data_IF_665667942357
#
_entry.id   IF_665667942357
#
_cell.length_a   1.000
_cell.length_b   1.000
_cell.length_c   1.000
_cell.angle_alpha   90.00
_cell.angle_beta   90.00
_cell.angle_gamma   90.00
#
_symmetry.space_group_name_H-M   'P 1'
#
loop_
_entity.id
_entity.type
_entity.pdbx_description
1 polymer ?
#
# COMPACT_ATOMS: atom_id res chain seq x y z
N UNK A 1 -4.96 26.60 -21.22
CA UNK A 1 -4.25 25.09 -21.90
C UNK A 1 -2.85 25.42 -22.73
N UNK A 2 -2.41 26.79 -22.12
CA UNK A 2 -0.82 26.91 -22.26
C UNK A 2 -0.25 26.55 -21.02
N UNK A 3 -0.99 26.37 -19.90
CA UNK A 3 0.09 25.48 -18.72
C UNK A 3 0.63 23.72 -18.74
N UNK A 4 0.26 23.05 -19.71
CA UNK A 4 0.26 21.71 -19.62
C UNK A 4 2.09 21.22 -20.35
N UNK A 5 2.15 22.40 -21.47
CA UNK A 5 3.71 22.24 -21.91
C UNK A 5 4.59 22.37 -21.29
N UNK A 6 4.10 23.80 -20.42
CA UNK A 6 5.11 24.58 -19.37
C UNK A 6 5.66 23.62 -18.51
N UNK A 7 4.80 22.70 -17.60
CA UNK A 7 4.96 21.83 -16.72
C UNK A 7 5.46 20.96 -16.90
N UNK A 8 5.52 20.19 -18.06
CA UNK A 8 6.30 19.19 -18.86
C UNK A 8 7.94 19.56 -19.51
N UNK A 9 7.99 21.12 -19.41
CA UNK A 9 9.17 21.22 -19.98
C UNK A 9 9.65 21.52 -18.40
N UNK A 10 8.96 21.78 -17.44
CA UNK A 10 9.75 22.09 -16.01
C UNK A 10 10.46 20.90 -15.26
N UNK A 11 9.23 19.66 -15.66
CA UNK A 11 9.72 18.88 -15.10
C UNK A 11 10.81 17.77 -15.39
N UNK A 12 11.06 18.07 -17.37
CA UNK A 12 12.24 18.00 -18.32
C UNK A 12 13.54 18.32 -17.33
N UNK A 13 13.67 19.43 -17.12
CA UNK A 13 14.58 19.94 -16.31
C UNK A 13 14.49 21.02 -15.82
N UNK A 14 13.91 21.11 -14.02
CA UNK A 14 13.60 21.51 -13.13
C UNK A 14 14.72 22.64 -13.01
N UNK A 15 16.41 22.53 -12.91
CA UNK A 15 17.46 23.20 -12.68
C UNK A 15 17.99 23.00 -11.53
N UNK A 16 17.93 21.90 -10.95
CA UNK A 16 17.80 21.48 -9.42
C UNK A 16 18.96 20.49 -9.44
N UNK A 17 19.89 20.33 -8.71
CA UNK A 17 20.68 19.41 -8.67
C UNK A 17 19.83 17.96 -7.50
N UNK A 18 19.98 17.07 -8.46
CA UNK A 18 19.42 15.77 -7.88
C UNK A 18 20.32 14.53 -8.12
N UNK A 19 21.45 14.76 -7.66
CA UNK A 19 22.52 13.86 -8.08
C UNK A 19 22.42 13.44 -6.87
N UNK A 20 22.36 13.47 -5.65
CA UNK A 20 22.27 12.88 -4.59
C UNK A 20 21.35 11.75 -4.16
N UNK A 21 20.16 11.79 -4.83
CA UNK A 21 19.20 11.00 -5.14
C UNK A 21 19.28 9.10 -5.20
N UNK A 22 20.62 9.04 -5.86
CA UNK A 22 21.12 7.33 -5.82
C UNK A 22 21.85 7.29 -4.72
N UNK A 23 22.17 8.04 -4.06
CA UNK A 23 23.00 7.80 -2.41
C UNK A 23 21.88 7.73 -1.36
N UNK A 24 20.95 8.38 -1.75
CA UNK A 24 20.16 8.32 -0.36
C UNK A 24 19.09 7.43 -0.47
N UNK A 25 18.64 6.90 -1.81
CA UNK A 25 18.20 5.24 -2.23
C UNK A 25 18.88 4.07 -1.59
N UNK A 26 20.06 4.30 -2.09
CA UNK A 26 21.31 3.69 -1.99
C UNK A 26 21.61 2.77 -0.39
N UNK A 27 21.40 3.81 0.50
CA UNK A 27 21.44 4.15 2.06
C UNK A 27 20.05 3.54 2.67
N UNK A 28 18.69 4.05 2.09
CA UNK A 28 17.37 3.35 2.46
C UNK A 28 17.53 1.68 2.04
N UNK A 29 17.65 1.58 0.92
CA UNK A 29 18.10 -0.13 0.80
C UNK A 29 18.38 -0.70 1.10
N UNK A 30 20.00 -0.10 1.64
CA UNK A 30 21.01 -1.05 2.28
C UNK A 30 20.56 -1.25 4.00
N UNK A 31 20.07 -0.23 4.62
CA UNK A 31 19.34 0.01 6.02
C UNK A 31 17.60 -0.27 6.20
N UNK A 32 16.94 -1.58 6.05
CA UNK A 32 15.69 -1.54 5.86
C UNK A 32 15.04 -1.92 7.77
N UNK A 33 14.62 -0.95 7.96
CA UNK A 33 13.84 -1.37 9.03
C UNK A 33 12.49 -1.82 8.80
N UNK A 34 11.91 -2.57 10.08
CA UNK A 34 10.37 -2.92 9.76
C UNK A 34 9.46 -2.05 10.62
N UNK A 35 8.31 -1.93 10.51
CA UNK A 35 6.95 -1.45 10.42
C UNK A 35 7.45 -0.99 12.22
N UNK A 36 6.85 0.00 12.44
CA UNK A 36 7.14 0.31 13.64
C UNK A 36 8.54 0.55 14.47
N UNK A 37 9.43 0.29 13.57
CA UNK A 37 10.96 0.57 14.00
C UNK A 37 11.82 1.20 13.61
N UNK A 38 11.29 2.12 12.33
CA UNK A 38 11.85 2.75 11.35
C UNK A 38 12.73 4.34 11.75
N UNK A 39 13.34 3.40 13.10
CA UNK A 39 13.98 5.11 13.87
C UNK A 39 15.07 5.68 13.10
N UNK A 40 16.41 4.65 12.02
CA UNK A 40 16.72 5.53 11.22
C UNK A 40 16.57 5.95 10.33
N UNK A 41 15.82 5.72 9.77
CA UNK A 41 14.74 5.61 8.09
C UNK A 41 14.61 6.72 8.52
N UNK A 42 13.79 7.35 10.04
CA UNK A 42 12.87 8.55 9.84
C UNK A 42 14.43 9.89 10.37
N UNK A 43 15.55 9.47 11.19
CA UNK A 43 16.40 10.45 11.21
C UNK A 43 17.20 10.51 9.97
N UNK A 44 17.06 9.59 8.71
CA UNK A 44 17.73 9.73 7.52
C UNK A 44 16.98 11.09 6.94
N UNK A 45 15.30 10.20 6.59
CA UNK A 45 15.08 11.90 6.29
C UNK A 45 14.63 13.16 7.19
N UNK A 46 14.82 12.97 8.38
CA UNK A 46 14.83 14.33 8.77
C UNK A 46 16.20 15.37 8.39
N UNK A 47 17.50 14.53 8.26
CA UNK A 47 18.76 14.85 8.45
C UNK A 47 18.81 15.60 6.50
N UNK A 48 17.71 15.35 5.50
CA UNK A 48 17.69 15.64 4.15
C UNK A 48 16.76 17.02 4.25
N UNK A 49 15.33 17.15 5.04
CA UNK A 49 14.29 17.73 5.15
C UNK A 49 15.13 19.07 5.79
N UNK A 50 16.09 18.83 6.99
CA UNK A 50 16.78 19.77 7.56
C UNK A 50 17.42 20.99 6.79
N UNK A 51 17.81 20.37 5.64
CA UNK A 51 18.36 21.68 3.94
C UNK A 51 17.79 21.87 3.67
N UNK A 52 16.34 22.10 3.70
CA UNK A 52 14.90 22.75 3.27
C UNK A 52 14.61 23.97 3.92
N UNK A 53 13.82 24.95 3.33
CA UNK A 53 12.99 25.89 4.16
C UNK A 53 11.60 25.37 4.25
N UNK A 54 11.46 24.56 4.67
CA UNK A 54 9.83 23.75 5.28
C UNK A 54 9.72 23.90 7.18
N UNK A 55 8.53 23.67 7.67
CA UNK A 55 7.90 23.86 8.80
C UNK A 55 7.95 22.12 9.04
N UNK A 56 8.72 21.41 10.17
CA UNK A 56 8.86 19.72 9.87
C UNK A 56 8.41 19.24 11.12
N UNK A 57 7.37 18.71 11.48
CA UNK A 57 6.89 17.87 12.17
C UNK A 57 6.72 16.54 12.68
N UNK A 58 7.32 15.67 13.43
CA UNK A 58 8.08 14.24 14.00
C UNK A 58 7.63 13.32 14.59
N UNK A 59 7.73 12.21 14.90
CA UNK A 59 7.20 11.87 15.74
C UNK A 59 5.65 11.65 15.60
N UNK A 60 5.39 11.81 14.55
CA UNK A 60 3.40 11.15 14.68
C UNK A 60 3.40 9.87 14.19
N UNK A 61 2.24 9.35 15.43
CA UNK A 61 1.99 7.79 15.59
C UNK A 61 3.28 7.35 14.68
N UNK A 62 4.45 7.43 16.37
CA UNK A 62 5.19 6.78 16.36
C UNK A 62 6.69 7.48 15.50
N UNK A 63 6.92 7.09 14.32
CA UNK A 63 8.14 7.41 13.31
C UNK A 63 7.75 8.06 12.20
N UNK A 64 6.41 8.76 12.05
CA UNK A 64 5.88 9.58 11.19
C UNK A 64 6.82 10.92 11.04
N UNK A 65 6.58 11.65 9.77
CA UNK A 65 6.62 13.04 9.60
C UNK A 65 6.51 14.00 8.35
N UNK A 66 6.11 14.87 9.13
CA UNK A 66 5.19 15.96 7.89
C UNK A 66 6.42 17.07 7.92
N UNK A 67 6.24 17.33 6.77
CA UNK A 67 7.27 19.03 6.02
C UNK A 67 6.24 19.88 5.51
N UNK A 68 6.02 21.10 5.56
CA UNK A 68 4.99 22.14 4.80
C UNK A 68 5.48 23.18 4.77
N UNK A 69 5.71 23.75 3.26
CA UNK A 69 5.87 24.40 2.35
C UNK A 69 4.63 25.20 2.42
N UNK A 70 4.78 26.83 2.40
CA UNK A 70 3.73 27.72 1.94
C UNK A 70 4.62 28.86 1.60
N UNK A 71 3.95 28.69 0.17
CA UNK A 71 4.22 29.61 -0.90
C UNK A 71 2.58 30.62 -1.62
N UNK A 72 2.55 31.03 -0.48
CA UNK A 72 1.29 31.91 -0.51
C UNK A 72 0.23 31.51 -0.82
N UNK A 73 -1.07 31.91 -1.60
CA UNK A 73 -2.17 31.90 -1.55
C UNK A 73 -2.53 30.53 -2.74
N UNK A 74 -3.15 29.96 -2.43
CA UNK A 74 -3.50 28.52 -3.21
C UNK A 74 -3.69 27.45 -2.53
N UNK A 75 -3.89 26.02 -3.23
CA UNK A 75 -4.38 25.01 -2.50
C UNK A 75 -3.90 24.50 -1.47
N UNK A 76 -4.07 23.59 -0.61
CA UNK A 76 -3.59 22.92 0.17
C UNK A 76 -3.67 21.58 -0.57
N UNK A 77 -1.99 20.97 -0.94
CA UNK A 77 -1.83 19.63 -1.55
C UNK A 77 -1.09 18.70 0.05
N UNK A 78 -1.31 17.63 0.11
CA UNK A 78 -0.44 16.52 0.64
C UNK A 78 -0.32 15.85 -0.28
N UNK A 79 0.96 14.86 -0.58
CA UNK A 79 1.43 14.05 -0.92
C UNK A 79 2.07 12.81 -0.05
N UNK A 80 1.97 11.75 0.00
CA UNK A 80 2.20 10.59 0.65
C UNK A 80 3.22 9.50 0.09
N UNK A 81 4.33 9.37 1.14
CA UNK A 81 5.20 8.50 0.50
C UNK A 81 5.17 7.40 2.36
N UNK A 82 5.37 6.32 2.14
CA UNK A 82 5.78 5.42 3.41
C UNK A 82 7.19 5.04 3.54
N UNK A 83 7.56 4.18 4.49
CA UNK A 83 9.54 4.23 4.40
C UNK A 83 9.61 3.10 5.48
N UNK A 84 8.35 1.71 5.23
CA UNK A 84 8.65 0.61 6.45
C UNK A 84 8.65 -0.36 5.81
N UNK A 85 10.17 -1.82 5.95
CA UNK A 85 10.29 -2.34 5.39
C UNK A 85 9.32 -4.20 5.55
N UNK A 86 10.02 -5.21 5.17
CA UNK A 86 9.77 -6.42 5.53
C UNK A 86 10.54 -7.38 5.89
N UNK A 87 9.97 -8.28 6.78
CA UNK A 87 10.88 -9.27 6.94
C UNK A 87 11.18 -10.30 5.95
N UNK A 88 11.69 -9.97 5.17
CA UNK A 88 11.90 -10.52 3.89
C UNK A 88 13.92 -10.94 3.44
N UNK A 89 13.87 -12.00 3.36
CA UNK A 89 15.31 -12.27 2.81
C UNK A 89 15.46 -11.78 1.43
N UNK A 90 16.46 -10.47 1.61
CA UNK A 90 16.86 -10.24 -0.18
C UNK A 90 18.01 -11.35 -0.46
N UNK A 91 17.38 -11.55 -1.80
CA UNK A 91 18.30 -12.52 -2.50
C UNK A 91 18.26 -11.54 -3.93
N UNK A 92 18.51 -11.02 -4.63
CA UNK A 92 18.71 -9.45 -5.36
C UNK A 92 19.75 -9.98 -5.77
N UNK A 93 21.06 -10.16 -5.25
CA UNK A 93 22.58 -10.16 -5.60
C UNK A 93 23.05 -8.42 -6.23
N UNK A 94 21.89 -6.97 -5.69
CA UNK A 94 22.34 -6.25 -5.60
C UNK A 94 23.86 -6.25 -4.57
N UNK A 95 24.35 -4.43 -5.43
CA UNK A 95 26.17 -4.34 -4.88
C UNK A 95 26.01 -3.18 -3.61
N UNK A 96 24.35 -2.79 -3.24
CA UNK A 96 23.98 -2.34 -1.98
C UNK A 96 22.64 -2.85 -1.49
N UNK A 97 22.78 -4.07 -1.85
CA UNK A 97 21.50 -5.07 -0.90
C UNK A 97 21.66 -4.81 0.58
N UNK A 98 20.36 -4.81 0.92
CA UNK A 98 20.20 -4.88 2.78
C UNK A 98 21.34 -5.60 3.76
N UNK A 99 21.66 -4.68 4.41
CA UNK A 99 22.76 -4.84 5.53
C UNK A 99 22.46 -5.48 6.55
N UNK A 100 20.91 -5.66 6.61
CA UNK A 100 19.70 -6.08 7.64
C UNK A 100 19.86 -7.61 7.59
N UNK A 101 19.98 -8.42 8.18
CA UNK A 101 19.78 -9.80 7.72
C UNK A 101 17.99 -10.47 8.21
N UNK A 102 17.44 -11.15 6.81
CA UNK A 102 16.34 -11.07 7.40
C UNK A 102 15.29 -9.79 6.68
N UNK A 103 16.04 -8.57 6.74
CA UNK A 103 14.91 -7.51 6.55
C UNK A 103 15.01 -6.50 5.03
N UNK A 104 14.19 -6.36 4.02
CA UNK A 104 14.53 -5.95 2.92
C UNK A 104 13.29 -4.39 2.69
N UNK A 105 13.37 -3.66 1.58
CA UNK A 105 12.87 -2.89 1.14
C UNK A 105 12.12 -4.18 -0.20
N UNK A 106 11.14 -4.77 0.44
CA UNK A 106 10.69 -6.05 -0.47
C UNK A 106 9.34 -5.07 -1.34
N UNK A 107 8.83 -4.24 -0.54
CA UNK A 107 7.81 -3.68 -1.15
C UNK A 107 7.93 -2.30 -2.13
N UNK A 108 9.26 -1.62 -2.00
CA UNK A 108 9.90 -0.28 -2.85
C UNK A 108 9.38 1.15 -1.85
N UNK A 109 9.29 0.76 -0.48
CA UNK A 109 8.88 1.62 0.23
C UNK A 109 10.21 3.12 -0.13
N UNK A 110 11.89 2.56 -0.28
CA UNK A 110 12.70 3.50 -0.35
C UNK A 110 12.72 4.23 -1.50
N UNK A 111 11.94 3.53 -2.82
CA UNK A 111 11.74 4.39 -3.59
C UNK A 111 10.91 5.52 -3.60
N UNK A 112 9.54 5.12 -2.84
CA UNK A 112 8.07 6.26 -2.77
C UNK A 112 8.85 7.24 -1.51
N UNK A 113 9.78 7.12 -1.03
CA UNK A 113 10.37 7.82 0.10
C UNK A 113 11.77 8.79 -0.63
N UNK A 114 12.25 8.07 -1.20
CA UNK A 114 12.97 8.95 -1.72
C UNK A 114 13.23 9.73 -3.35
N UNK A 115 11.47 9.45 -4.07
CA UNK A 115 11.00 10.31 -5.23
C UNK A 115 10.15 11.20 -4.47
N UNK A 116 9.55 11.26 -3.45
CA UNK A 116 8.64 12.25 -2.47
C UNK A 116 9.67 13.01 -2.32
N UNK A 117 10.72 12.76 -1.66
CA UNK A 117 12.07 13.45 -1.03
C UNK A 117 12.82 14.40 -2.07
N UNK A 118 12.72 13.63 -3.23
CA UNK A 118 13.16 14.89 -4.56
C UNK A 118 12.07 15.48 -5.43
N UNK A 119 10.94 15.54 -4.84
CA UNK A 119 10.08 16.24 -5.17
C UNK A 119 9.94 17.32 -4.13
N UNK A 120 10.28 17.41 -2.56
CA UNK A 120 10.07 18.35 -2.03
C UNK A 120 11.59 18.94 -2.03
N UNK A 121 12.41 18.84 -2.76
CA UNK A 121 13.59 19.52 -3.13
C UNK A 121 13.81 20.64 -4.66
N UNK A 122 12.61 19.71 -5.13
CA UNK A 122 12.60 20.61 -6.48
C UNK A 122 11.36 21.51 -6.03
N UNK A 123 10.35 21.02 -5.65
CA UNK A 123 9.22 22.82 -4.74
C UNK A 123 10.21 23.26 -3.94
N UNK A 124 11.16 23.04 -2.97
CA UNK A 124 11.77 23.85 -2.46
C UNK A 124 12.71 25.22 -3.02
N UNK A 125 12.95 24.63 -4.06
CA UNK A 125 14.17 24.98 -4.75
C UNK A 125 13.44 26.12 -5.74
N UNK A 126 12.56 25.90 -6.05
CA UNK A 126 11.56 26.28 -7.73
C UNK A 126 10.50 27.42 -6.91
N UNK A 127 10.13 27.69 -5.72
CA UNK A 127 9.59 28.37 -5.75
C UNK A 127 9.06 29.52 -6.12
N UNK A 128 9.56 29.77 -6.97
CA UNK A 128 9.08 30.68 -8.45
C UNK A 128 7.74 30.31 -9.59
N UNK A 129 7.75 28.81 -9.44
CA UNK A 129 6.54 28.36 -10.36
C UNK A 129 4.87 27.90 -9.62
N UNK A 130 5.67 27.61 -8.33
CA UNK A 130 3.73 27.39 -7.56
C UNK A 130 3.59 28.55 -6.34
N UNK A 131 2.62 27.82 -6.19
CA UNK A 131 1.68 28.98 -5.17
C UNK A 131 0.52 28.08 -4.34
N UNK A 132 0.44 28.24 -3.26
CA UNK A 132 -0.58 27.42 -1.99
C UNK A 132 0.80 26.48 -0.89
N UNK A 133 0.02 25.83 -0.63
CA UNK A 133 0.72 24.89 0.48
C UNK A 133 0.85 23.48 0.01
N UNK A 134 2.18 23.18 0.08
CA UNK A 134 2.74 21.75 0.06
C UNK A 134 2.88 20.60 1.40
N UNK A 135 2.50 19.99 1.48
CA UNK A 135 2.24 19.02 2.69
C UNK A 135 3.07 17.42 2.17
N UNK A 136 4.63 17.73 2.39
CA UNK A 136 4.72 16.15 2.17
C UNK A 136 5.14 15.56 3.37
N UNK A 137 4.25 13.79 3.64
CA UNK A 137 4.02 13.26 4.23
C UNK A 137 4.78 11.65 3.91
N UNK A 138 5.64 11.68 5.29
CA UNK A 138 6.70 10.03 4.89
C UNK A 138 5.76 9.56 6.53
N UNK A 139 4.83 8.20 5.85
CA UNK A 139 4.26 7.48 6.46
C UNK A 139 4.98 6.29 7.22
N UNK A 140 4.74 5.50 8.35
CA UNK A 140 5.27 4.39 8.79
C UNK A 140 4.29 3.44 8.77
N UNK A 141 5.22 1.99 9.06
CA UNK A 141 4.25 1.24 9.47
C UNK A 141 2.79 0.94 8.29
N UNK A 142 3.23 1.37 6.88
CA UNK A 142 2.36 0.61 6.12
C UNK A 142 2.02 -0.92 6.13
N UNK A 143 3.03 -1.55 6.02
CA UNK A 143 3.00 -2.84 5.74
C UNK A 143 2.32 -3.82 6.50
N UNK A 144 1.70 -3.57 7.73
CA UNK A 144 1.06 -3.71 9.18
C UNK A 144 -0.23 -3.19 8.91
N UNK A 145 -0.44 -2.53 8.24
CA UNK A 145 -2.09 -0.96 8.09
C UNK A 145 -1.92 -0.49 8.86
N UNK A 146 -1.62 0.13 9.91
CA UNK A 146 -1.33 1.13 11.05
C UNK A 146 -0.65 2.19 11.05
N UNK A 147 0.05 2.86 9.78
CA UNK A 147 0.57 4.08 9.99
C UNK A 147 -0.63 4.63 9.96
N UNK A 148 -0.88 4.90 8.58
CA UNK A 148 -1.84 5.78 8.51
C UNK A 148 -2.89 6.09 10.04
N UNK A 149 -3.83 5.14 10.25
CA UNK A 149 -4.53 5.23 11.61
C UNK A 149 -3.31 5.66 12.71
N UNK A 150 -2.05 5.53 13.05
CA UNK A 150 -1.25 6.29 14.00
C UNK A 150 -1.27 7.26 13.86
N UNK A 151 -1.22 7.93 12.86
CA UNK A 151 -0.76 9.15 12.68
C UNK A 151 -1.59 10.31 12.94
N UNK A 152 -2.83 9.31 12.25
CA UNK A 152 -4.78 10.13 12.99
C UNK A 152 -5.01 10.34 14.09
N UNK A 153 -4.83 9.02 14.78
CA UNK A 153 -4.67 9.04 16.45
C UNK A 153 -4.30 9.85 17.11
N UNK A 154 -2.51 9.63 16.78
CA UNK A 154 -1.92 11.01 17.34
C UNK A 154 -1.84 12.65 17.14
N UNK A 155 -3.01 12.55 16.22
CA UNK A 155 -3.79 14.14 16.35
C UNK A 155 -3.17 14.38 14.87
N UNK A 156 -2.78 14.22 13.81
CA UNK A 156 -2.38 14.68 12.38
C UNK A 156 -3.16 15.92 12.04
N UNK A 157 -4.39 15.85 12.29
CA UNK A 157 -5.48 16.89 11.73
C UNK A 157 -5.30 18.07 12.64
N UNK A 158 -4.57 17.94 13.66
CA UNK A 158 -4.30 19.38 14.64
C UNK A 158 -2.48 19.96 14.27
N UNK A 159 -1.76 19.16 13.49
CA UNK A 159 -0.48 19.20 13.31
C UNK A 159 0.33 19.43 12.00
N UNK A 160 -0.80 19.44 11.17
CA UNK A 160 -0.86 20.07 9.73
C UNK A 160 -1.80 21.02 9.47
N UNK A 161 -1.49 21.58 8.19
CA UNK A 161 -2.84 22.80 7.65
C UNK A 161 -4.14 21.00 6.93
N UNK A 162 -5.23 21.43 7.00
CA UNK A 162 -5.70 20.57 6.54
C UNK A 162 -5.81 20.43 4.84
N UNK A 163 -5.66 19.59 4.17
CA UNK A 163 -5.70 19.57 2.87
C UNK A 163 -6.78 19.65 2.00
N UNK A 164 -6.53 20.15 1.15
CA UNK A 164 -7.75 20.04 0.25
C UNK A 164 -7.70 19.27 -1.11
N UNK A 165 -6.70 18.34 -0.98
CA UNK A 165 -6.57 17.03 -2.11
C UNK A 165 -5.47 16.35 -1.41
N UNK A 166 -5.22 14.83 -1.54
CA UNK A 166 -4.36 13.94 -0.79
C UNK A 166 -3.74 13.32 -2.33
N UNK A 167 -2.36 13.22 -2.34
CA UNK A 167 -1.57 12.46 -3.50
C UNK A 167 -0.92 11.21 -2.84
N UNK A 168 -0.41 10.31 -3.47
CA UNK A 168 0.09 9.42 -2.89
C UNK A 168 0.85 8.20 -4.35
N UNK A 169 1.60 7.29 -4.52
CA UNK A 169 1.90 6.77 -5.62
C UNK A 169 2.61 5.49 -5.04
N UNK A 170 2.37 4.22 -5.67
CA UNK A 170 3.04 2.90 -5.04
C UNK A 170 4.15 2.49 -6.48
N UNK A 171 5.01 2.21 -6.24
CA UNK A 171 5.59 1.12 -7.34
C UNK A 171 4.66 -0.34 -7.65
N UNK A 172 4.88 -0.36 -8.74
CA UNK A 172 4.04 -1.43 -9.64
C UNK A 172 5.18 -2.64 -10.15
N UNK A 173 4.75 -3.77 -10.60
CA UNK A 173 5.64 -4.66 -11.45
C UNK A 173 4.64 -4.51 -12.77
N UNK A 174 5.70 -3.14 -13.38
CA UNK A 174 5.39 -2.73 -14.81
C UNK A 174 6.24 -2.59 -15.79
N UNK A 175 6.86 -2.03 -16.23
CA UNK A 175 7.79 -1.38 -16.93
C UNK A 175 8.09 -0.40 -16.43
N UNK A 176 9.46 0.10 -15.94
CA UNK A 176 10.23 1.09 -15.54
C UNK A 176 10.21 2.38 -16.52
N UNK A 177 9.67 3.77 -15.65
CA UNK A 177 9.40 4.71 -16.66
C UNK A 177 8.19 5.16 -17.24
N UNK A 178 7.19 3.91 -16.28
CA UNK A 178 5.66 4.26 -16.89
C UNK A 178 4.52 4.87 -15.91
N UNK A 179 3.92 5.29 -15.91
CA UNK A 179 3.07 5.56 -14.53
C UNK A 179 1.54 5.31 -14.93
N UNK A 180 1.02 5.26 -13.96
CA UNK A 180 -0.54 4.65 -13.90
C UNK A 180 -1.38 5.69 -13.00
N UNK A 181 -2.11 5.71 -14.06
CA UNK A 181 -3.40 6.27 -13.47
C UNK A 181 -4.89 5.82 -13.58
N UNK A 182 -6.05 6.39 -13.26
CA UNK A 182 -7.02 5.86 -13.23
C UNK A 182 -8.17 6.55 -12.33
N UNK A 183 -9.45 6.99 -12.78
CA UNK A 183 -10.63 7.12 -11.80
C UNK A 183 -11.31 5.87 -11.19
N UNK A 184 -11.59 6.12 -9.98
CA UNK A 184 -12.06 4.76 -9.23
C UNK A 184 -11.16 3.82 -8.63
N UNK A 185 -11.93 2.81 -8.64
CA UNK A 185 -10.78 1.28 -7.53
C UNK A 185 -9.54 1.11 -8.57
N UNK A 186 -8.00 1.15 -7.59
CA UNK A 186 -7.43 0.64 -8.36
C UNK A 186 -6.61 0.00 -7.57
N UNK A 187 -6.77 0.11 -6.14
CA UNK A 187 -6.19 -0.89 -5.41
C UNK A 187 -7.32 -1.74 -4.38
N UNK A 188 -7.41 -2.54 -3.84
CA UNK A 188 -8.16 -3.47 -3.06
C UNK A 188 -8.51 -3.02 -1.66
N UNK A 189 -9.61 -3.42 -1.39
CA UNK A 189 -9.73 -3.36 -0.21
C UNK A 189 -9.43 -4.90 0.66
N UNK A 190 -8.66 -4.40 1.67
CA UNK A 190 -8.42 -5.89 2.30
C UNK A 190 -8.96 -6.29 3.81
N UNK A 191 -9.18 -7.17 4.36
CA UNK A 191 -9.61 -7.91 5.46
C UNK A 191 -8.47 -9.08 6.13
N UNK A 192 -8.60 -8.96 7.26
CA UNK A 192 -7.91 -10.41 7.88
C UNK A 192 -8.99 -10.78 8.89
N UNK A 193 -9.86 -11.91 8.79
CA UNK A 193 -10.67 -12.61 9.83
C UNK A 193 -10.15 -13.40 10.47
N UNK A 194 -10.09 -13.62 11.92
CA UNK A 194 -9.80 -14.68 12.83
C UNK A 194 -10.97 -15.37 13.18
N UNK A 195 -11.40 -16.86 12.77
CA UNK A 195 -12.50 -17.67 13.34
C UNK A 195 -11.85 -18.58 14.06
N UNK A 196 -12.41 -18.37 15.90
CA UNK A 196 -11.93 -19.43 16.31
C UNK A 196 -13.59 -20.42 16.60
N UNK A 197 -13.48 -21.66 16.38
CA UNK A 197 -13.66 -22.70 16.63
C UNK A 197 -13.74 -23.43 18.00
N UNK A 198 -14.82 -24.05 18.81
CA UNK A 198 -14.87 -24.11 20.00
C UNK A 198 -15.56 -25.79 20.27
N UNK A 199 -14.78 -26.94 20.53
CA UNK A 199 -15.32 -28.18 20.25
C UNK A 199 -15.42 -28.76 21.74
N UNK A 200 -15.06 -30.17 21.56
CA UNK A 200 -14.71 -30.64 23.06
C UNK A 200 -13.80 -31.89 22.94
N UNK A 201 -12.81 -31.62 23.48
CA UNK A 201 -11.59 -32.63 23.81
C UNK A 201 -12.15 -33.65 23.97
N UNK A 202 -11.50 -35.22 23.13
CA UNK A 202 -11.39 -36.50 23.87
C UNK A 202 -10.42 -37.09 23.20
N UNK A 203 -10.01 -38.66 23.64
CA UNK A 203 -8.81 -39.54 23.16
C UNK A 203 -9.02 -39.76 21.82
N UNK A 204 -8.24 -39.87 21.01
CA UNK A 204 -8.46 -39.86 19.42
C UNK A 204 -9.18 -41.00 19.08
N UNK A 205 -9.01 -42.66 19.93
CA UNK A 205 -9.99 -43.73 19.88
C UNK A 205 -11.05 -43.74 20.15
N UNK A 206 -11.53 -42.61 20.56
CA UNK A 206 -12.98 -42.46 21.06
C UNK A 206 -13.75 -41.33 20.77
N UNK A 207 -13.96 -40.61 19.12
CA UNK A 207 -14.38 -39.75 18.91
C UNK A 207 -15.62 -39.29 19.26
N UNK A 208 -16.62 -40.56 19.25
CA UNK A 208 -17.63 -40.10 19.77
C UNK A 208 -18.39 -39.23 21.20
N UNK A 209 -17.52 -39.25 22.07
CA UNK A 209 -17.14 -38.55 23.19
C UNK A 209 -16.69 -36.95 22.88
N UNK A 210 -16.48 -36.80 21.67
CA UNK A 210 -15.98 -35.56 21.09
C UNK A 210 -16.69 -34.46 20.68
N UNK A 211 -16.61 -33.19 20.27
CA UNK A 211 -16.66 -32.49 19.54
C UNK A 211 -15.58 -31.63 18.22
N UNK A 212 -15.34 -32.17 17.34
CA UNK A 212 -14.19 -32.45 16.48
C UNK A 212 -13.97 -31.07 15.91
N UNK A 213 -13.18 -29.66 16.55
CA UNK A 213 -13.41 -28.38 15.48
C UNK A 213 -12.18 -28.69 14.83
N UNK A 214 -11.48 -29.81 14.20
CA UNK A 214 -10.60 -29.74 13.32
C UNK A 214 -11.25 -30.30 12.20
N UNK A 215 -12.01 -31.37 12.48
CA UNK A 215 -13.40 -31.66 11.28
C UNK A 215 -13.85 -30.59 10.76
N UNK A 216 -14.74 -29.58 12.15
CA UNK A 216 -15.34 -28.59 12.01
C UNK A 216 -14.89 -27.72 10.85
N UNK A 217 -13.29 -27.29 11.04
CA UNK A 217 -12.64 -25.88 10.50
C UNK A 217 -12.36 -26.67 9.00
N UNK A 218 -11.93 -28.08 8.57
CA UNK A 218 -12.14 -29.11 7.16
C UNK A 218 -13.36 -28.27 6.44
N UNK A 219 -14.90 -28.57 7.20
CA UNK A 219 -15.64 -28.55 6.69
C UNK A 219 -16.25 -27.12 6.05
N UNK A 220 -15.69 -26.12 7.45
CA UNK A 220 -15.81 -24.10 6.72
C UNK A 220 -15.04 -24.01 5.79
N UNK A 221 -13.83 -24.74 5.56
CA UNK A 221 -12.74 -24.16 4.48
C UNK A 221 -13.30 -24.44 3.36
N UNK A 222 -14.34 -25.72 3.67
CA UNK A 222 -14.31 -26.20 2.25
C UNK A 222 -16.03 -25.52 1.65
N UNK A 223 -16.74 -25.19 2.64
CA UNK A 223 -17.81 -24.40 1.98
C UNK A 223 -17.62 -22.83 2.01
N UNK A 224 -16.67 -22.38 2.40
CA UNK A 224 -16.64 -20.97 2.20
C UNK A 224 -16.12 -20.50 0.87
N UNK A 225 -15.16 -21.77 -0.14
CA UNK A 225 -15.01 -21.82 -1.48
C UNK A 225 -16.12 -21.46 -1.99
N UNK A 226 -17.71 -21.82 -1.79
CA UNK A 226 -18.97 -21.51 -2.45
C UNK A 226 -19.32 -20.22 -2.68
N UNK A 227 -18.55 -19.05 -1.39
CA UNK A 227 -18.55 -17.58 -1.49
C UNK A 227 -18.34 -17.40 -2.68
N UNK A 228 -17.44 -16.88 -3.11
CA UNK A 228 -16.96 -16.73 -4.71
C UNK A 228 -17.49 -17.23 -5.60
N UNK A 229 -17.73 -18.69 -5.48
CA UNK A 229 -18.02 -19.61 -6.82
C UNK A 229 -20.06 -19.31 -6.93
N UNK A 230 -20.81 -18.92 -5.77
CA UNK A 230 -21.92 -19.27 -6.07
C UNK A 230 -22.71 -18.00 -5.39
N UNK A 231 -22.21 -17.01 -4.34
CA UNK A 231 -22.76 -15.78 -4.18
C UNK A 231 -22.65 -14.14 -4.51
N UNK A 232 -21.24 -14.31 -4.87
CA UNK A 232 -20.51 -13.25 -5.47
C UNK A 232 -20.73 -13.37 -7.00
N UNK A 233 -21.55 -11.85 -7.65
CA UNK A 233 -21.84 -12.42 -9.08
C UNK A 233 -20.33 -12.64 -9.71
N UNK A 234 -20.62 -12.43 -11.27
CA UNK A 234 -19.56 -13.16 -12.00
C UNK A 234 -18.82 -11.69 -12.33
N UNK A 235 -19.28 -10.52 -12.61
CA UNK A 235 -19.09 -9.52 -13.01
C UNK A 235 -18.39 -8.90 -11.86
N UNK A 236 -18.62 -9.04 -10.02
CA UNK A 236 -18.07 -8.58 -8.92
C UNK A 236 -16.82 -9.56 -8.77
N UNK A 237 -15.65 -8.55 -8.42
CA UNK A 237 -14.55 -9.58 -7.73
C UNK A 237 -14.54 -9.45 -5.97
N UNK A 238 -14.20 -10.63 -5.64
CA UNK A 238 -14.11 -10.95 -4.67
C UNK A 238 -13.60 -12.05 -4.20
N UNK A 239 -12.11 -12.03 -3.12
CA UNK A 239 -11.17 -13.13 -2.66
C UNK A 239 -11.63 -13.39 -1.04
N UNK A 240 -11.57 -14.81 -1.08
CA UNK A 240 -11.51 -15.38 0.08
C UNK A 240 -10.86 -16.23 0.05
N UNK A 241 -9.87 -16.03 1.03
CA UNK A 241 -8.69 -17.04 0.96
C UNK A 241 -8.39 -17.13 2.54
N UNK A 242 -8.44 -18.70 2.55
CA UNK A 242 -7.74 -19.33 4.44
C UNK A 242 -6.23 -19.51 4.05
N UNK A 243 -5.20 -18.77 4.80
CA UNK A 243 -4.42 -18.35 4.79
C UNK A 243 -3.93 -19.37 6.25
N UNK A 244 -4.39 -19.22 7.08
CA UNK A 244 -4.04 -20.62 8.18
C UNK A 244 -5.05 -21.47 9.34
N UNK A 245 -5.12 -22.78 9.01
CA UNK A 245 -5.34 -23.30 9.87
C UNK A 245 -4.52 -24.33 10.61
N UNK A 246 -5.16 -23.90 11.98
CA UNK A 246 -4.25 -24.38 13.23
C UNK A 246 -5.12 -24.94 14.21
N UNK A 247 -4.48 -26.72 14.53
CA UNK A 247 -5.52 -27.17 15.36
C UNK A 247 -4.96 -28.59 16.05
N UNK A 248 -4.92 -28.97 17.45
CA UNK A 248 -4.04 -30.08 18.03
C UNK A 248 -2.54 -29.78 18.16
N UNK A 249 -2.47 -30.46 18.83
CA UNK A 249 -0.93 -30.41 18.73
C UNK A 249 -0.36 -32.16 18.85
N UNK A 250 -1.29 -33.15 19.15
CA UNK A 250 -0.74 -34.48 19.48
C UNK A 250 -1.64 -35.56 18.40
N UNK A 251 -1.06 -36.14 17.93
CA UNK A 251 -1.73 -37.19 17.19
C UNK A 251 -3.34 -38.22 18.19
N UNK A 252 -3.47 -38.17 19.32
CA UNK A 252 -3.93 -39.23 20.24
C UNK A 252 -4.78 -38.14 21.05
N UNK A 253 -5.09 -37.23 20.13
CA UNK A 253 -5.99 -35.90 21.48
C UNK A 253 -6.60 -35.72 20.44
N UNK A 254 -7.93 -35.67 20.09
CA UNK A 254 -8.68 -34.54 19.68
C UNK A 254 -8.66 -33.25 20.42
N UNK A 255 -8.90 -32.12 20.08
CA UNK A 255 -8.28 -30.97 20.23
C UNK A 255 -9.71 -30.44 20.57
N UNK A 256 -10.39 -29.61 21.58
CA UNK A 256 -10.89 -28.56 21.89
C UNK A 256 -11.19 -26.97 21.10
N UNK A 257 -10.17 -26.60 20.49
CA UNK A 257 -10.36 -25.32 19.60
C UNK A 257 -9.56 -25.75 18.85
N UNK A 258 -9.79 -25.03 17.52
CA UNK A 258 -9.75 -24.80 16.22
C UNK A 258 -9.13 -23.32 15.86
N UNK A 259 -8.23 -22.84 14.89
CA UNK A 259 -8.25 -21.39 14.57
C UNK A 259 -7.98 -21.31 13.15
N UNK A 260 -8.86 -20.77 12.22
CA UNK A 260 -8.72 -19.79 10.71
C UNK A 260 -8.28 -18.73 10.63
N UNK A 261 -7.61 -18.44 9.90
CA UNK A 261 -7.10 -16.85 9.26
C UNK A 261 -7.31 -16.84 7.82
N UNK A 262 -8.62 -15.71 7.85
CA UNK A 262 -8.95 -15.69 6.32
C UNK A 262 -7.91 -14.32 6.10
N UNK A 263 -8.02 -14.44 4.58
CA UNK A 263 -7.77 -12.94 4.03
C UNK A 263 -8.57 -12.64 2.83
N UNK A 264 -9.26 -11.19 2.50
CA UNK A 264 -10.80 -11.46 2.02
C UNK A 264 -9.89 -9.81 0.95
N UNK A 265 -10.33 -9.57 -0.33
CA UNK A 265 -10.00 -8.71 -0.72
C UNK A 265 -11.37 -8.30 -1.83
N UNK A 266 -11.34 -7.05 -2.12
CA UNK A 266 -12.67 -6.25 -2.51
C UNK A 266 -12.18 -5.09 -3.59
N UNK A 267 -13.36 -4.87 -4.55
CA UNK A 267 -13.29 -3.51 -5.31
C UNK A 267 -14.68 -2.63 -5.04
N UNK A 268 -15.36 -3.27 -4.61
CA UNK A 268 -17.01 -2.97 -3.82
C UNK A 268 -17.03 -2.97 -2.49
N UNK A 269 -17.46 -2.10 -1.74
CA UNK A 269 -17.83 -2.35 -0.41
C UNK A 269 -19.25 -2.86 0.09
N UNK A 270 -20.30 -3.28 -1.22
CA UNK A 270 -21.24 -4.27 -1.12
C UNK A 270 -20.88 -5.61 -1.14
N UNK A 271 -20.00 -5.94 -1.89
CA UNK A 271 -19.56 -7.19 -2.29
C UNK A 271 -18.93 -7.90 -1.09
N UNK A 272 -18.05 -6.82 -0.43
CA UNK A 272 -17.57 -7.28 0.64
C UNK A 272 -18.53 -7.73 2.20
N UNK A 273 -19.18 -6.38 2.20
CA UNK A 273 -20.84 -6.57 3.19
C UNK A 273 -21.34 -8.13 2.85
N UNK A 274 -21.58 -8.11 1.65
CA UNK A 274 -22.44 -9.19 1.26
C UNK A 274 -21.58 -10.60 1.65
N UNK A 275 -20.02 -10.81 1.60
CA UNK A 275 -19.24 -11.97 1.76
C UNK A 275 -19.17 -12.01 3.27
N UNK A 276 -19.07 -11.05 3.83
CA UNK A 276 -19.31 -10.74 5.66
C UNK A 276 -19.98 -11.71 5.75
N UNK A 277 -21.63 -11.29 5.81
CA UNK A 277 -22.86 -11.99 6.11
C UNK A 277 -22.65 -12.84 5.66
N UNK A 278 -22.00 -13.67 4.70
CA UNK A 278 -22.10 -15.26 4.11
C UNK A 278 -21.03 -16.10 5.25
N UNK A 279 -19.99 -15.51 5.23
CA UNK A 279 -18.97 -15.90 5.93
C UNK A 279 -19.50 -16.15 7.70
N UNK A 280 -19.71 -15.16 8.17
CA UNK A 280 -20.61 -15.53 9.43
C UNK A 280 -21.61 -16.76 9.71
N UNK A 281 -22.89 -16.01 8.41
CA UNK A 281 -23.54 -17.45 8.53
C UNK A 281 -23.06 -18.87 8.09
N UNK A 282 -22.20 -18.83 7.19
CA UNK A 282 -21.61 -20.37 6.77
C UNK A 282 -21.00 -21.10 8.29
N UNK A 283 -20.15 -20.24 8.88
CA UNK A 283 -19.56 -20.16 10.22
C UNK A 283 -20.49 -20.90 11.06
N UNK A 284 -21.19 -20.18 11.50
CA UNK A 284 -22.08 -20.41 12.40
C UNK A 284 -23.36 -21.68 12.32
N UNK A 285 -23.66 -22.05 11.08
CA UNK A 285 -24.22 -22.49 10.57
C UNK A 285 -23.08 -24.30 11.05
N UNK A 286 -22.48 -24.23 10.10
CA UNK A 286 -21.38 -25.06 10.58
C UNK A 286 -21.11 -25.59 12.21
N UNK A 287 -21.16 -24.34 13.12
CA UNK A 287 -21.06 -24.85 14.47
C UNK A 287 -22.55 -25.42 14.88
N UNK A 288 -23.59 -25.09 14.30
CA UNK A 288 -24.76 -25.50 14.56
C UNK A 288 -24.80 -27.22 14.65
N UNK A 289 -24.52 -27.51 12.77
CA UNK A 289 -24.35 -28.51 12.51
C UNK A 289 -23.74 -29.62 13.42
N UNK A 290 -22.60 -29.25 13.25
CA UNK A 290 -21.47 -29.92 14.74
C UNK A 290 -21.88 -30.39 16.05
N UNK A 291 -22.96 -28.96 16.76
CA UNK A 291 -23.47 -29.17 17.94
C UNK A 291 -22.08 -28.95 18.51
N UNK A 292 -21.38 -27.11 18.92
CA UNK A 292 -20.76 -27.02 19.04
C UNK A 292 -21.32 -26.46 20.49
N UNK A 293 -20.46 -26.55 21.67
CA UNK A 293 -20.82 -26.12 22.48
C UNK A 293 -20.61 -24.15 23.13
N UNK A 294 -20.26 -23.62 22.44
CA UNK A 294 -20.48 -22.49 21.90
C UNK A 294 -20.38 -22.09 20.10
N UNK A 295 -21.04 -20.45 20.31
CA UNK A 295 -21.19 -20.41 18.61
C UNK A 295 -19.46 -20.09 18.50
N UNK A 296 -18.69 -20.44 16.96
CA UNK A 296 -17.26 -19.38 16.96
C UNK A 296 -17.47 -18.31 17.00
N UNK A 297 -15.96 -17.33 17.75
CA UNK A 297 -15.93 -16.43 17.88
C UNK A 297 -15.25 -15.91 16.86
N UNK A 298 -15.57 -14.61 16.06
CA UNK A 298 -14.99 -14.22 14.47
C UNK A 298 -14.85 -12.70 14.86
N UNK A 299 -13.20 -12.45 14.30
CA UNK A 299 -12.67 -11.31 14.72
C UNK A 299 -12.23 -10.66 13.79
N UNK A 300 -12.77 -9.41 13.36
CA UNK A 300 -11.81 -8.37 11.90
C UNK A 300 -10.46 -7.89 12.76
N UNK A 301 -9.79 -7.91 12.17
CA UNK A 301 -8.09 -7.29 12.32
C UNK A 301 -7.62 -6.80 11.58
N UNK A 302 -6.98 -6.81 10.49
CA UNK A 302 -6.83 -5.98 9.50
C UNK A 302 -7.74 -5.18 8.67
N UNK A 303 -7.78 -3.80 8.51
CA UNK A 303 -9.14 -3.56 7.73
C UNK A 303 -8.45 -2.56 6.70
N UNK A 304 -7.80 -2.91 5.71
CA UNK A 304 -7.66 -1.29 4.59
C UNK A 304 -8.86 -1.49 3.45
N UNK A 305 -9.04 0.28 3.78
CA UNK A 305 -10.05 0.28 2.73
C UNK A 305 -9.76 0.75 1.41
N UNK A 306 -10.69 0.30 0.47
CA UNK A 306 -10.67 0.70 -0.66
C UNK A 306 -9.38 1.98 -1.20
N UNK A 307 -8.98 1.47 -2.05
CA UNK A 307 -8.05 2.84 -2.55
C UNK A 307 -8.75 2.90 -3.92
N UNK A 308 -9.47 4.02 -4.18
CA UNK A 308 -11.02 4.35 -4.88
C UNK A 308 -10.29 5.79 -5.31
N UNK A 309 -9.84 6.14 -6.57
CA UNK A 309 -9.22 7.48 -6.96
C UNK A 309 -10.84 8.15 -7.17
N UNK A 310 -10.40 9.75 -6.57
CA UNK A 310 -11.82 10.47 -7.34
C UNK A 310 -11.51 10.62 -8.52
N UNK A 311 -12.76 10.96 -9.46
CA UNK A 311 -12.78 11.07 -10.65
C UNK A 311 -12.16 12.87 -11.29
N UNK A 312 -12.76 13.75 -10.13
CA UNK A 312 -12.57 14.86 -10.69
C UNK A 312 -10.83 15.35 -10.20
N UNK A 313 -10.15 14.85 -8.95
CA UNK A 313 -8.55 14.54 -8.80
C UNK A 313 -8.39 14.25 -10.22
N UNK A 314 -8.88 12.69 -10.64
CA UNK A 314 -8.11 12.12 -11.81
C UNK A 314 -8.15 13.28 -13.19
N UNK A 315 -8.96 13.42 -13.29
CA UNK A 315 -9.43 15.02 -14.63
C UNK A 315 -8.61 15.80 -14.56
N UNK A 316 -7.60 16.70 -13.12
CA UNK A 316 -6.65 17.24 -12.95
C UNK A 316 -5.34 16.87 -13.08
N UNK A 317 -5.18 15.47 -12.78
CA UNK A 317 -3.57 14.81 -12.60
C UNK A 317 -3.34 14.70 -14.30
N UNK A 318 -4.43 13.48 -14.58
CA UNK A 318 -3.82 13.34 -16.16
C UNK A 318 -3.62 13.72 -16.63
N UNK A 319 -4.16 14.51 -16.95
CA UNK A 319 -3.47 15.89 -18.55
C UNK A 319 -2.21 16.02 -18.35
N UNK A 320 -1.86 15.87 -16.97
CA UNK A 320 -0.29 16.65 -16.11
C UNK A 320 0.74 15.72 -16.88
N UNK A 321 0.20 14.35 -15.70
CA UNK A 321 0.92 13.01 -16.24
C UNK A 321 1.01 12.55 -18.29
N UNK A 322 -0.17 12.77 -18.64
CA UNK A 322 -0.07 13.19 -20.46
C UNK A 322 1.12 13.64 -21.07
N UNK A 323 0.61 14.82 -20.57
CA UNK A 323 2.10 15.63 -21.17
C UNK A 323 3.65 15.46 -20.58
N UNK A 324 3.83 15.15 -19.30
CA UNK A 324 5.22 15.19 -18.96
C UNK A 324 5.94 12.99 -19.49
N UNK A 325 4.80 12.64 -19.84
CA UNK A 325 4.96 10.94 -20.02
C UNK A 325 4.80 10.47 -21.17
N UNK A 326 3.99 11.11 -22.00
CA UNK A 326 3.37 10.81 -23.09
C UNK A 326 2.97 9.32 -23.57
N UNK A 327 3.62 8.31 -24.18
CA UNK A 327 3.44 6.85 -24.42
C UNK A 327 3.35 6.03 -22.95
N UNK A 328 4.03 6.63 -21.95
CA UNK A 328 4.68 5.82 -20.91
C UNK A 328 3.38 6.37 -19.73
N UNK A 329 2.57 7.48 -20.35
CA UNK A 329 1.14 7.64 -19.08
C UNK A 329 0.35 7.00 -19.69
N UNK A 330 -0.29 5.54 -18.80
CA UNK A 330 -1.47 4.66 -19.07
C UNK A 330 -2.05 4.11 -17.97
N UNK A 331 -3.63 3.77 -18.67
CA UNK A 331 -4.84 3.63 -17.83
C UNK A 331 -4.13 2.51 -16.61
N UNK A 332 -4.29 3.01 -15.09
CA UNK A 332 -4.24 2.11 -13.67
C UNK A 332 -4.69 0.62 -14.03
N UNK A 333 -4.37 -0.57 -13.82
CA UNK A 333 -4.60 -1.55 -13.56
C UNK A 333 -5.56 -1.72 -12.22
N UNK A 334 -6.45 -2.46 -12.31
CA UNK A 334 -6.85 -2.91 -10.78
C UNK A 334 -5.82 -3.82 -10.39
N UNK A 335 -5.36 -3.42 -9.33
CA UNK A 335 -4.35 -4.08 -8.12
C UNK A 335 -4.68 -4.69 -7.11
N UNK A 336 -4.28 -6.33 -6.91
CA UNK A 336 -5.01 -7.27 -5.63
C UNK A 336 -4.37 -6.62 -4.32
N UNK A 337 -3.06 -5.75 -4.81
CA UNK A 337 -2.84 -5.26 -3.43
C UNK A 337 -3.66 -4.55 -2.25
N UNK A 338 -3.49 -4.67 -1.19
CA UNK A 338 -4.02 -3.28 -0.44
C UNK A 338 -3.35 -1.75 0.26
N UNK A 339 -3.96 -0.84 0.35
CA UNK A 339 -2.95 0.25 0.93
C UNK A 339 -3.48 1.07 1.82
N UNK A 340 -3.30 1.70 3.00
CA UNK A 340 -3.89 2.37 3.89
C UNK A 340 -3.92 3.52 3.86
N UNK A 341 -3.09 4.10 2.62
CA UNK A 341 -2.65 6.11 2.17
C UNK A 341 -4.44 6.14 2.48
N UNK A 342 -5.52 5.91 1.70
CA UNK A 342 -6.51 6.06 1.43
C UNK A 342 -7.34 6.88 2.95
N UNK A 343 -6.44 5.85 4.33
CA UNK A 343 -7.46 6.35 6.00
C UNK A 343 -7.09 7.84 6.15
N UNK A 344 -6.05 8.40 4.85
CA UNK A 344 -5.41 9.63 5.20
C UNK A 344 -6.50 11.04 4.87
N UNK A 345 -6.78 10.67 3.56
CA UNK A 345 -7.69 11.46 2.87
C UNK A 345 -9.35 11.30 3.27
N UNK A 346 -9.43 10.26 3.55
CA UNK A 346 -11.06 9.85 4.31
C UNK A 346 -10.88 10.52 6.08
N UNK A 347 -9.92 10.79 6.53
CA UNK A 347 -10.39 11.32 7.56
C UNK A 347 -10.58 12.55 7.86
N UNK A 348 -9.47 13.82 6.42
CA UNK A 348 -9.99 14.83 6.47
C UNK A 348 -11.48 14.88 5.63
N UNK A 349 -11.80 14.11 4.78
CA UNK A 349 -12.83 14.31 4.11
C UNK A 349 -12.55 14.92 2.88
N UNK A 350 -11.52 14.56 2.43
CA UNK A 350 -11.05 15.39 0.97
C UNK A 350 -11.13 14.15 0.02
N UNK A 351 -11.37 14.67 -1.47
CA UNK A 351 -10.87 13.87 -2.89
C UNK A 351 -9.38 13.63 -2.83
N UNK A 352 -9.25 12.31 -3.29
CA UNK A 352 -7.69 12.03 -3.46
C UNK A 352 -7.51 10.85 -4.75
N UNK A 353 -6.29 11.08 -4.92
CA UNK A 353 -5.88 10.00 -6.15
C UNK A 353 -4.27 9.46 -5.68
N UNK A 354 -4.20 7.99 -6.24
CA UNK A 354 -3.24 7.24 -5.65
C UNK A 354 -3.06 6.59 -7.21
N UNK A 355 -1.40 7.13 -7.65
CA UNK A 355 -0.93 6.68 -9.00
C UNK A 355 -0.11 5.15 -8.43
N UNK A 356 0.10 4.68 -9.25
CA UNK A 356 0.83 3.02 -9.93
C UNK A 356 2.39 3.80 -10.65
N UNK A 357 3.29 3.19 -10.34
CA UNK A 357 4.87 3.42 -10.95
C UNK A 357 5.22 2.58 -11.61
N UNK A 358 5.60 1.96 -12.88
CA UNK A 358 6.51 1.21 -13.44
C UNK A 358 7.75 0.93 -12.61
N UNK A 359 8.17 -0.31 -12.02
CA UNK A 359 9.39 -0.38 -11.27
C UNK A 359 10.48 -1.93 -11.92
N UNK A 360 10.26 -2.14 -12.72
CA UNK A 360 10.39 -3.32 -13.52
C UNK A 360 11.54 -3.25 -14.98
N UNK A 361 12.83 -3.24 -14.77
CA UNK A 361 13.71 -2.92 -15.92
C UNK A 361 12.80 -3.56 -17.19
N UNK A 362 13.08 -2.40 -18.16
CA UNK A 362 12.29 -2.70 -19.35
C UNK A 362 12.29 -3.61 -20.06
N UNK A 363 13.90 -4.28 -20.51
CA UNK A 363 14.24 -5.67 -20.85
C UNK A 363 13.80 -6.73 -20.52
N UNK A 364 13.68 -6.31 -19.24
CA UNK A 364 12.79 -7.97 -18.08
C UNK A 364 11.73 -7.69 -18.47
N UNK A 365 11.03 -7.11 -18.31
CA UNK A 365 9.84 -6.47 -18.80
C UNK A 365 8.88 -7.03 -20.03
N UNK A 366 9.15 -6.57 -20.99
CA UNK A 366 8.77 -6.50 -22.40
C UNK A 366 9.75 -8.30 -22.83
N UNK A 367 10.93 -8.64 -22.46
CA UNK A 367 10.93 -10.43 -22.31
C UNK A 367 9.91 -11.13 -22.11
N UNK A 368 9.44 -10.60 -21.16
CA UNK A 368 8.23 -11.27 -19.93
C UNK A 368 7.29 -11.25 -20.56
N UNK A 369 6.80 -9.95 -21.29
CA UNK A 369 5.27 -10.09 -22.14
C UNK A 369 5.70 -11.05 -23.28
N UNK A 370 6.66 -10.73 -24.39
CA UNK A 370 6.73 -11.50 -25.45
C UNK A 370 6.67 -12.97 -25.00
N UNK A 371 7.21 -13.62 -24.25
CA UNK A 371 7.44 -15.08 -23.55
C UNK A 371 5.62 -15.73 -23.04
N UNK A 372 4.79 -14.66 -22.92
CA UNK A 372 3.30 -14.70 -21.98
C UNK A 372 3.89 -15.34 -20.91
N UNK A 373 4.99 -14.46 -20.09
CA UNK A 373 5.79 -15.12 -18.85
C UNK A 373 5.83 -14.39 -17.81
N UNK A 374 5.02 -13.25 -17.50
CA UNK A 374 5.00 -12.07 -16.30
C UNK A 374 5.01 -12.74 -15.23
N UNK A 375 3.67 -13.31 -15.35
CA UNK A 375 3.49 -13.99 -13.64
C UNK A 375 5.20 -14.58 -12.70
N UNK A 376 5.43 -15.15 -14.11
CA UNK A 376 6.96 -15.97 -13.43
C UNK A 376 8.60 -15.94 -13.81
N UNK A 377 8.66 -14.42 -14.74
CA UNK A 377 9.85 -14.22 -14.93
C UNK A 377 9.90 -12.49 -14.33
N UNK A 378 8.87 -11.98 -13.92
CA UNK A 378 8.78 -10.57 -13.57
C UNK A 378 9.12 -10.67 -12.22
N UNK A 379 10.06 -10.34 -11.35
CA UNK A 379 9.68 -10.12 -9.81
C UNK A 379 8.22 -9.56 -9.37
N UNK A 380 7.73 -10.13 -8.32
CA UNK A 380 6.40 -9.19 -7.55
C UNK A 380 7.53 -8.50 -5.91
N UNK A 381 6.40 -7.59 -5.72
CA UNK A 381 6.44 -7.14 -4.28
C UNK A 381 6.42 -8.04 -3.10
N UNK A 382 7.05 -7.98 -1.87
CA UNK A 382 7.19 -9.03 -1.16
C UNK A 382 8.65 -10.43 -1.53
N UNK A 383 8.68 -10.02 -2.75
CA UNK A 383 9.74 -11.70 -2.89
C UNK A 383 11.38 -10.41 -2.40
N UNK A 384 12.15 -11.96 -2.17
CA UNK A 384 13.46 -11.49 -1.97
C UNK A 384 14.20 -11.24 -3.13
N UNK A 385 13.73 -11.55 -4.51
CA UNK A 385 14.41 -10.88 -5.78
C UNK A 385 13.83 -9.77 -6.29
N UNK A 386 12.88 -8.77 -5.36
CA UNK A 386 12.10 -7.61 -6.10
C UNK A 386 12.96 -6.63 -6.15
N UNK A 387 13.69 -6.21 -6.88
CA UNK A 387 14.53 -5.00 -6.66
C UNK A 387 14.11 -4.05 -8.17
N UNK A 388 13.58 -2.66 -7.57
CA UNK A 388 13.10 -1.38 -8.37
C UNK A 388 14.52 -1.19 -9.12
N UNK A 389 14.36 -0.65 -10.24
CA UNK A 389 15.01 -0.06 -11.20
C UNK A 389 15.64 1.48 -10.53
N UNK A 390 16.45 2.29 -10.22
CA UNK A 390 17.04 3.09 -9.99
C UNK A 390 16.17 4.69 -10.91
N UNK A 391 15.85 4.28 -12.18
CA UNK A 391 15.07 4.53 -12.79
C UNK A 391 13.18 5.06 -12.54
N UNK A 392 13.07 4.05 -11.91
CA UNK A 392 11.85 4.42 -11.11
C UNK A 392 11.67 5.22 -9.69
N UNK A 393 13.28 5.64 -9.27
CA UNK A 393 13.10 6.78 -8.46
C UNK A 393 13.04 8.15 -9.10
N UNK A 394 13.80 8.18 -9.86
CA UNK A 394 13.35 9.07 -11.14
C UNK A 394 12.02 9.41 -11.81
N UNK A 395 11.57 8.38 -12.04
CA UNK A 395 10.25 8.27 -12.76
C UNK A 395 9.12 8.83 -11.51
N UNK A 396 9.27 8.61 -10.10
CA UNK A 396 8.43 8.72 -9.15
C UNK A 396 8.52 10.47 -8.83
N UNK A 397 9.53 10.51 -8.21
CA UNK A 397 10.02 12.10 -8.39
C UNK A 397 9.13 12.82 -9.32
N UNK A 398 9.72 12.59 -10.52
CA UNK A 398 8.63 13.56 -11.85
C UNK A 398 7.42 12.79 -11.77
N UNK A 399 6.97 12.49 -11.17
CA UNK A 399 5.15 11.73 -11.26
C UNK A 399 4.52 12.52 -10.05
N UNK A 400 5.57 12.31 -9.03
CA UNK A 400 4.79 13.57 -7.21
C UNK A 400 4.90 14.64 -7.84
N UNK A 401 5.85 15.47 -8.80
CA UNK A 401 5.86 16.48 -8.97
C UNK A 401 5.12 16.92 -10.20
N UNK A 402 4.73 16.54 -10.56
CA UNK A 402 3.63 16.50 -11.97
C UNK A 402 1.82 16.48 -11.15
N UNK A 403 1.80 15.60 -10.68
CA UNK A 403 0.65 15.57 -9.27
C UNK A 403 0.51 16.59 -8.44
N UNK A 404 1.48 17.38 -7.88
CA UNK A 404 1.94 18.72 -7.25
C UNK A 404 1.64 19.66 -8.19
N UNK A 405 1.59 19.98 -9.10
CA UNK A 405 2.01 20.87 -10.22
C UNK A 405 0.68 21.13 -10.83
N UNK A 406 -0.10 19.91 -10.85
CA UNK A 406 -1.41 19.98 -11.28
C UNK A 406 -2.28 20.72 -10.48
N UNK A 407 -1.82 21.14 -9.47
CA UNK A 407 -3.10 22.03 -8.50
C UNK A 407 -2.38 23.09 -8.23
N UNK A 408 -0.70 22.76 -8.08
CA UNK A 408 0.13 24.16 -7.61
C UNK A 408 1.05 25.04 -8.53
N UNK A 409 0.52 24.88 -9.65
CA UNK A 409 1.15 25.76 -10.72
C UNK A 409 0.99 27.13 -10.90
N UNK A 410 1.55 27.76 -10.87
CA UNK A 410 1.37 29.56 -11.43
C UNK A 410 1.47 29.37 -13.06
N UNK A 411 0.18 30.30 -13.42
CA UNK A 411 -0.18 31.01 -14.72
C UNK A 411 0.74 32.14 -14.60
#
# INVERSE_FOLDING_TARGET
MSTLPDIAEFIADPGVDQSWTDSFYTWMHEHPELSEQEEQTAKHILSRLATMDCEVTHDIGGHGITAVWRNGEGPTVLYRADFDALPVTETTGASYASKNPGVMHACGHDVHTTGLMAACEILDARRDVWSGTFIALFQPAEEVTRGASSMIDDGLAEKIPAPDVCLGAHVYPGPSGTVYSAAGPVMAACDTITVTLHGISAHASSPHNSIDPTYLAAMIVVRLQGIVGREIAAEDFGVVSVGTLSSGHTNNTIPDVATLVLNCRFYDTKVRDRTYAAIERIVQAECVASGTPAPADIVYSAHGELTDNDAEVHDVVRPVLDAVFGEDSADAPRWTASEDFSEIPRHFGVPYEFLLVGCTDRAVWDAAVEADRVNQDVPTNHSGNFLPTKESVRTTADAATAALLAYLWRE
#
